data_IF_021203600349
#
_entry.id   IF_021203600349
#
_cell.length_a   1.000
_cell.length_b   1.000
_cell.length_c   1.000
_cell.angle_alpha   90.00
_cell.angle_beta   90.00
_cell.angle_gamma   90.00
#
_symmetry.space_group_name_H-M   'P 1'
#
loop_
_entity.id
_entity.type
_entity.pdbx_description
1 polymer ?
#
# COMPACT_ATOMS: atom_id res chain seq x y z
N UNK A 1 14.90 22.54 17.77
CA UNK A 1 13.57 21.68 17.53
C UNK A 1 12.56 22.46 16.27
N UNK A 2 12.58 22.20 14.97
CA UNK A 2 11.30 22.94 14.40
C UNK A 2 11.00 22.33 13.50
N UNK A 3 11.79 20.51 12.86
CA UNK A 3 11.41 19.61 11.98
C UNK A 3 9.99 19.25 11.94
N UNK A 4 9.23 18.69 13.02
CA UNK A 4 7.77 18.33 13.34
C UNK A 4 6.62 19.61 12.57
N UNK A 5 7.31 20.87 12.54
CA UNK A 5 6.25 21.95 12.51
C UNK A 5 5.14 21.75 10.95
N UNK A 6 6.08 21.39 9.90
CA UNK A 6 5.69 21.02 8.66
C UNK A 6 4.25 20.04 8.66
N UNK A 7 4.08 19.03 9.20
CA UNK A 7 3.28 18.07 9.28
C UNK A 7 2.05 18.24 9.95
N UNK A 8 2.11 18.93 11.36
CA UNK A 8 1.04 19.54 12.45
C UNK A 8 0.16 20.49 11.62
N UNK A 9 0.97 21.54 10.14
CA UNK A 9 0.17 22.36 9.82
C UNK A 9 -0.78 22.12 8.72
N UNK A 10 -1.30 20.66 8.19
CA UNK A 10 -1.62 20.17 7.41
C UNK A 10 -2.69 19.60 7.58
N UNK A 11 -2.76 19.05 9.12
CA UNK A 11 -3.32 18.48 9.51
C UNK A 11 -3.68 18.59 11.27
N UNK A 12 -5.17 18.22 11.63
CA UNK A 12 -5.23 18.69 13.41
C UNK A 12 -5.03 17.05 13.76
N UNK A 13 -4.77 15.67 13.23
CA UNK A 13 -4.40 14.69 13.96
C UNK A 13 -2.87 14.78 13.70
N UNK A 14 -2.58 14.30 15.54
CA UNK A 14 -0.84 13.92 15.60
C UNK A 14 0.16 13.38 14.76
N UNK A 15 0.89 13.44 14.49
CA UNK A 15 1.50 12.59 13.71
C UNK A 15 2.96 12.28 14.34
N UNK A 16 3.39 11.07 14.32
CA UNK A 16 4.44 10.06 14.64
C UNK A 16 5.25 9.87 13.57
N UNK A 17 6.56 10.09 13.69
CA UNK A 17 7.49 9.31 12.85
C UNK A 17 8.35 8.10 13.31
N UNK A 18 8.04 7.54 13.07
CA UNK A 18 9.29 6.16 13.75
C UNK A 18 10.13 5.80 12.61
N UNK A 19 11.34 5.27 13.05
CA UNK A 19 12.62 5.12 12.35
C UNK A 19 13.17 3.82 12.55
N UNK A 20 13.69 2.98 11.63
CA UNK A 20 13.93 1.56 11.54
C UNK A 20 15.25 1.72 12.65
N UNK A 21 16.11 2.43 12.42
CA UNK A 21 17.11 3.03 13.20
C UNK A 21 17.10 3.95 14.33
N UNK A 22 17.97 4.10 14.81
CA UNK A 22 17.74 4.99 16.24
C UNK A 22 18.57 6.45 15.37
N UNK A 23 17.84 7.27 15.17
CA UNK A 23 18.13 8.91 14.60
C UNK A 23 17.52 9.59 15.92
N UNK A 24 18.60 9.89 16.61
CA UNK A 24 18.16 10.81 17.66
C UNK A 24 18.00 11.94 17.37
N UNK A 25 17.10 12.64 17.85
CA UNK A 25 16.44 14.07 18.08
C UNK A 25 15.80 13.99 16.86
N UNK A 26 15.85 13.44 15.39
CA UNK A 26 14.83 13.50 14.30
C UNK A 26 13.63 12.43 14.45
N UNK A 27 13.10 11.25 14.88
CA UNK A 27 12.67 10.09 14.95
C UNK A 27 12.62 9.35 16.44
N UNK A 28 11.36 9.26 16.17
CA UNK A 28 11.16 7.71 17.56
C UNK A 28 11.95 6.50 17.10
N UNK A 29 12.46 5.37 18.00
CA UNK A 29 13.06 4.20 17.32
C UNK A 29 11.48 3.82 17.14
N UNK A 30 11.55 2.87 16.01
CA UNK A 30 10.55 2.02 15.93
C UNK A 30 10.05 0.90 17.12
N UNK A 31 8.81 0.93 17.22
CA UNK A 31 8.53 -0.02 18.50
C UNK A 31 7.36 -0.41 18.57
N UNK A 32 6.87 -1.72 18.06
CA UNK A 32 5.43 -2.36 17.47
C UNK A 32 4.64 -1.80 18.31
N UNK A 33 4.83 -2.30 19.99
CA UNK A 33 3.86 -1.99 20.59
C UNK A 33 3.50 -0.47 20.99
N UNK A 34 4.23 0.52 20.71
CA UNK A 34 4.17 1.82 20.63
C UNK A 34 3.51 2.13 19.46
N UNK A 35 3.73 1.98 18.14
CA UNK A 35 3.11 2.51 16.92
C UNK A 35 1.58 1.81 16.81
N UNK A 36 0.86 0.56 17.45
CA UNK A 36 -0.10 0.09 17.72
C UNK A 36 -0.98 0.85 18.61
N UNK A 37 -0.02 1.85 20.02
CA UNK A 37 -0.64 2.64 20.38
C UNK A 37 -0.39 3.88 20.35
N UNK A 38 -0.03 3.76 18.92
CA UNK A 38 -0.19 5.62 18.53
C UNK A 38 -1.52 5.48 17.62
N UNK A 39 -1.95 4.68 16.97
CA UNK A 39 -2.66 4.11 15.69
C UNK A 39 -4.50 4.02 16.70
N UNK A 40 -4.38 3.87 17.74
CA UNK A 40 -5.38 3.55 18.44
C UNK A 40 -6.22 4.39 19.34
N UNK A 41 -4.79 5.95 19.35
CA UNK A 41 -5.22 7.34 19.69
C UNK A 41 -5.72 8.08 18.28
N UNK A 42 -5.81 7.56 17.12
CA UNK A 42 -5.89 7.96 15.73
C UNK A 42 -4.85 8.79 15.31
N UNK A 43 -3.84 8.18 15.76
CA UNK A 43 -2.17 9.33 15.37
C UNK A 43 -2.09 8.83 13.81
N UNK A 44 -1.65 9.45 13.20
CA UNK A 44 -0.93 9.23 12.09
C UNK A 44 0.76 8.48 12.45
N UNK A 45 0.88 7.65 11.83
CA UNK A 45 2.28 6.74 11.67
C UNK A 45 3.10 6.61 10.76
N UNK A 46 4.18 7.75 10.86
CA UNK A 46 5.19 7.08 9.28
C UNK A 46 6.60 6.63 10.00
N UNK A 47 6.49 5.26 8.98
CA UNK A 47 7.79 4.85 9.17
C UNK A 47 8.67 5.16 8.44
N UNK A 48 10.08 5.38 8.78
CA UNK A 48 11.20 5.54 7.89
C UNK A 48 12.16 4.44 8.03
N UNK A 49 13.31 4.98 7.44
CA UNK A 49 14.43 4.06 7.48
C UNK A 49 14.11 2.34 7.02
N UNK A 50 12.86 2.00 6.46
CA UNK A 50 12.29 0.40 5.94
C UNK A 50 13.02 -0.18 6.84
N UNK A 51 13.60 -1.42 6.95
CA UNK A 51 14.16 -2.17 7.67
C UNK A 51 15.17 -1.60 8.12
N UNK A 52 16.15 -1.18 7.89
CA UNK A 52 17.50 -0.91 8.66
C UNK A 52 18.10 -1.56 7.78
N UNK A 53 18.22 -1.99 6.85
CA UNK A 53 18.99 -2.98 6.26
C UNK A 53 18.95 -2.87 4.24
N UNK A 54 20.40 -3.08 3.89
CA UNK A 54 20.22 -3.10 2.94
C UNK A 54 20.11 -3.79 1.67
N UNK A 55 19.32 -3.73 0.36
CA UNK A 55 19.20 -4.97 -0.17
C UNK A 55 17.81 -4.80 -0.44
N UNK A 56 16.77 -4.13 0.64
CA UNK A 56 15.31 -4.05 0.54
C UNK A 56 14.90 -3.22 -0.08
N UNK A 57 13.72 -3.69 -0.84
CA UNK A 57 12.81 -2.62 -1.49
C UNK A 57 11.68 -2.13 -0.62
N UNK A 58 11.32 -0.73 -0.34
CA UNK A 58 10.14 0.24 0.43
C UNK A 58 8.97 -1.19 0.22
N UNK A 59 8.76 -1.87 -0.14
CA UNK A 59 7.54 -2.53 -0.37
C UNK A 59 7.83 -3.68 0.37
N UNK A 60 8.35 -4.11 0.76
CA UNK A 60 8.84 -5.42 2.02
C UNK A 60 8.68 -4.70 2.97
N UNK A 61 9.42 -3.22 3.96
CA UNK A 61 9.22 -3.26 5.26
C UNK A 61 7.59 -2.33 5.53
N UNK A 62 6.85 -2.01 4.36
CA UNK A 62 5.38 -1.29 4.23
C UNK A 62 5.09 -2.55 4.44
N UNK A 63 4.84 -3.67 4.23
CA UNK A 63 3.78 -4.95 4.58
C UNK A 63 4.47 -5.31 5.67
N UNK A 64 5.36 -5.27 6.49
CA UNK A 64 6.04 -6.29 7.39
C UNK A 64 4.99 -5.18 8.66
N UNK A 65 5.41 -3.89 7.93
CA UNK A 65 4.87 -3.06 9.02
C UNK A 65 3.55 -2.66 9.40
N UNK A 66 2.36 -3.11 7.79
CA UNK A 66 1.51 -3.26 8.36
C UNK A 66 0.65 -4.76 8.79
N UNK A 67 1.75 -5.84 8.45
CA UNK A 67 1.12 -7.02 9.46
C UNK A 67 1.56 -6.31 11.10
N UNK A 68 2.48 -5.97 11.21
CA UNK A 68 3.11 -6.13 13.04
C UNK A 68 2.13 -5.25 13.37
N UNK A 69 1.29 -3.91 12.95
CA UNK A 69 0.65 -3.29 13.44
C UNK A 69 -1.00 -3.35 12.88
N UNK A 70 -1.07 -4.76 12.42
CA UNK A 70 -2.46 -5.09 12.01
C UNK A 70 -3.22 -4.47 11.37
N UNK A 71 -2.61 -4.16 10.73
CA UNK A 71 -3.38 -3.29 9.83
C UNK A 71 -5.03 -4.04 8.83
N UNK A 72 -5.39 -3.83 8.49
CA UNK A 72 -6.67 -4.59 7.95
C UNK A 72 -6.00 -4.59 6.39
N UNK A 73 -5.96 -3.62 5.54
CA UNK A 73 -5.02 -3.88 4.07
C UNK A 73 -3.56 -3.09 3.82
N UNK A 74 -3.49 -3.29 3.01
CA UNK A 74 -2.36 -2.40 2.17
C UNK A 74 -3.00 -1.60 0.90
N UNK A 75 -2.44 -0.33 0.61
CA UNK A 75 -2.96 0.27 -0.69
C UNK A 75 -1.62 0.84 -1.27
N UNK A 76 -1.74 0.65 -2.55
CA UNK A 76 -0.45 0.37 -3.20
C UNK A 76 -0.64 1.47 -4.34
N UNK A 77 -0.22 2.44 -4.15
CA UNK A 77 -0.15 3.38 -5.03
C UNK A 77 1.13 3.61 -6.46
N UNK A 78 0.06 3.82 -7.42
CA UNK A 78 1.11 3.88 -8.46
C UNK A 78 0.67 5.26 -9.25
N UNK A 79 1.61 5.33 -10.19
CA UNK A 79 1.56 6.51 -10.67
C UNK A 79 1.72 6.38 -12.73
N UNK A 80 0.53 7.15 -12.82
CA UNK A 80 -0.14 6.72 -14.06
C UNK A 80 -0.45 5.50 -14.46
N UNK A 81 -0.83 4.49 -13.62
CA UNK A 81 -1.35 3.19 -14.15
C UNK A 81 -2.41 3.03 -12.77
N UNK A 82 -4.12 2.84 -12.90
CA UNK A 82 -4.83 2.93 -12.08
C UNK A 82 -5.40 1.47 -11.62
N UNK A 83 -4.32 0.50 -11.78
CA UNK A 83 -4.77 -0.84 -11.55
C UNK A 83 -3.82 -1.90 -11.72
N UNK A 84 -4.31 -3.04 -12.07
CA UNK A 84 -3.57 -4.56 -12.50
C UNK A 84 -3.82 -4.51 -14.07
N UNK A 85 -3.45 -4.83 -14.65
CA UNK A 85 -4.10 -5.50 -16.10
C UNK A 85 -3.10 -6.91 -16.55
N UNK A 86 -3.94 -7.21 -17.65
CA UNK A 86 -3.47 -8.40 -18.02
C UNK A 86 -1.89 -8.17 -18.68
N UNK A 87 -1.93 -7.25 -19.45
CA UNK A 87 -0.64 -7.05 -19.79
C UNK A 87 -0.18 -5.50 -19.90
N UNK A 88 0.52 -5.40 -20.43
CA UNK A 88 0.98 -3.48 -20.25
C UNK A 88 0.32 -2.87 -21.25
N UNK A 89 -0.59 -1.59 -20.67
CA UNK A 89 -1.75 -1.04 -21.56
C UNK A 89 -0.63 0.26 -22.47
N UNK A 90 0.74 0.45 -22.28
CA UNK A 90 1.46 1.25 -23.16
C UNK A 90 1.86 0.00 -23.85
N UNK A 91 2.28 -0.88 -24.09
CA UNK A 91 2.51 -1.87 -25.09
C UNK A 91 1.31 -2.03 -26.24
N UNK A 92 -0.24 -2.76 -25.43
CA UNK A 92 -1.26 -2.92 -26.56
C UNK A 92 -2.20 -2.53 -25.64
N UNK A 93 -3.02 -1.71 -27.09
CA UNK A 93 -4.18 -1.11 -26.52
C UNK A 93 -5.52 -1.82 -26.20
N UNK A 94 -5.08 -3.60 -26.23
CA UNK A 94 -6.70 -4.39 -26.14
C UNK A 94 -6.23 -4.88 -24.11
N UNK A 95 -5.39 -3.99 -23.46
CA UNK A 95 -5.08 -4.44 -21.86
C UNK A 95 -6.39 -4.55 -21.46
N UNK A 96 -6.41 -5.38 -20.99
CA UNK A 96 -8.00 -5.32 -19.95
C UNK A 96 -7.61 -5.18 -17.84
N UNK A 97 -8.01 -4.44 -17.59
CA UNK A 97 -7.99 -4.02 -16.25
C UNK A 97 -8.74 -5.25 -15.28
N UNK A 98 -8.06 -5.82 -14.23
CA UNK A 98 -8.58 -6.48 -13.36
C UNK A 98 -9.48 -5.48 -12.49
N UNK A 99 -10.84 -5.89 -11.98
CA UNK A 99 -11.12 -5.53 -10.91
C UNK A 99 -11.01 -6.16 -9.53
N UNK A 100 -10.65 -7.21 -9.45
CA UNK A 100 -10.42 -8.42 -8.35
C UNK A 100 -9.32 -9.33 -9.38
N UNK A 101 -8.61 -10.13 -8.25
CA UNK A 101 -7.74 -11.24 -8.90
C UNK A 101 -7.34 -12.09 -7.03
N UNK A 102 -7.24 -13.03 -7.12
CA UNK A 102 -6.35 -14.25 -5.92
C UNK A 102 -5.03 -13.68 -6.35
N UNK A 103 -4.03 -13.63 -4.91
CA UNK A 103 -2.59 -13.91 -5.39
C UNK A 103 -2.02 -15.11 -6.04
N UNK A 104 -2.74 -15.94 -6.32
CA UNK A 104 -1.86 -17.13 -7.05
C UNK A 104 -2.69 -16.59 -8.86
N UNK A 105 -3.09 -15.89 -8.96
CA UNK A 105 -3.44 -15.66 -10.48
C UNK A 105 -2.22 -14.04 -10.62
N UNK A 106 -1.93 -13.24 -9.59
CA UNK A 106 -0.95 -12.54 -9.95
C UNK A 106 0.33 -13.49 -9.84
N UNK A 107 0.60 -14.66 -9.21
CA UNK A 107 2.22 -14.97 -9.58
C UNK A 107 2.04 -15.67 -11.00
N UNK A 108 0.57 -16.45 -11.52
CA UNK A 108 1.32 -17.53 -12.44
C UNK A 108 1.27 -16.74 -13.36
N UNK A 109 0.82 -15.47 -13.64
CA UNK A 109 0.56 -14.62 -14.90
C UNK A 109 2.00 -13.52 -14.65
N UNK A 110 2.38 -13.74 -13.41
CA UNK A 110 3.81 -12.84 -13.32
C UNK A 110 3.59 -11.68 -13.35
N UNK A 111 2.35 -10.79 -13.17
CA UNK A 111 1.82 -9.14 -13.26
C UNK A 111 2.63 -9.12 -11.70
N UNK A 112 3.04 -7.55 -12.70
CA UNK A 112 3.96 -6.68 -11.21
C UNK A 112 3.14 -5.97 -10.49
N UNK A 113 2.81 -6.05 -9.40
CA UNK A 113 2.08 -5.50 -8.24
C UNK A 113 2.79 -4.90 -7.16
N UNK A 114 4.06 -5.35 -6.91
CA UNK A 114 5.07 -4.87 -5.68
C UNK A 114 5.68 -5.64 -6.15
N UNK A 115 7.53 -5.53 -4.97
CA UNK A 115 8.14 -6.53 -4.70
C UNK A 115 7.98 -7.80 -4.89
N UNK A 116 8.58 -8.97 -5.41
CA UNK A 116 8.67 -10.09 -5.11
C UNK A 116 8.01 -10.56 -3.73
N UNK A 117 9.40 -10.55 -2.82
CA UNK A 117 9.28 -10.55 -1.36
C UNK A 117 7.93 -10.04 -0.68
N UNK A 118 7.92 -8.94 -1.14
CA UNK A 118 6.73 -8.33 -0.56
C UNK A 118 6.01 -8.44 -0.54
N UNK A 119 5.50 -9.06 -1.46
CA UNK A 119 4.33 -9.72 -2.30
C UNK A 119 3.80 -11.35 -1.71
N UNK A 120 4.61 -11.84 -1.94
CA UNK A 120 4.75 -13.48 -0.89
C UNK A 120 4.28 -13.11 0.70
N UNK A 121 5.29 -12.64 1.20
CA UNK A 121 4.56 -11.81 2.84
C UNK A 121 3.02 -11.37 2.74
N UNK A 122 2.58 -10.13 2.39
CA UNK A 122 1.41 -10.60 2.06
C UNK A 122 0.38 -11.38 2.05
N UNK A 123 0.70 -12.25 1.06
CA UNK A 123 0.02 -13.68 0.88
C UNK A 123 0.13 -14.46 1.80
N UNK A 124 1.27 -14.76 2.55
CA UNK A 124 1.13 -15.66 3.89
C UNK A 124 0.61 -15.50 5.21
N UNK A 125 0.66 -13.91 5.20
CA UNK A 125 -0.19 -12.96 5.87
C UNK A 125 -1.95 -13.01 5.76
N UNK A 126 -2.20 -13.40 4.58
CA UNK A 126 -3.53 -12.91 3.55
C UNK A 126 -4.04 -11.19 4.10
N UNK A 127 -3.06 -10.42 3.84
CA UNK A 127 -3.26 -8.75 3.82
C UNK A 127 -3.60 -8.37 2.34
N UNK A 128 -5.00 -8.13 2.74
CA UNK A 128 -5.25 -7.85 1.20
C UNK A 128 -4.59 -6.27 0.49
N UNK A 129 -4.67 -6.57 -0.84
CA UNK A 129 -4.25 -5.15 -1.39
C UNK A 129 -5.10 -4.93 -1.92
N UNK A 130 -4.73 -3.29 -2.15
CA UNK A 130 -5.57 -2.52 -2.98
C UNK A 130 -4.62 -1.54 -3.85
N UNK A 131 -4.68 -2.06 -5.57
CA UNK A 131 -3.83 -1.01 -6.36
C UNK A 131 -4.70 -0.18 -6.73
N UNK A 132 -4.41 1.28 -7.14
CA UNK A 132 -4.88 2.46 -7.21
C UNK A 132 -3.90 3.72 -8.11
N UNK A 133 -4.26 4.42 -8.68
CA UNK A 133 -3.94 5.48 -9.37
C UNK A 133 -3.16 6.36 -8.15
N UNK A 134 -2.41 6.55 -8.02
CA UNK A 134 -1.83 8.40 -7.24
C UNK A 134 -2.53 9.21 -7.33
N UNK A 135 -2.78 9.80 -8.63
CA UNK A 135 -2.91 10.97 -9.10
C UNK A 135 -4.52 11.21 -8.99
N UNK A 136 -5.49 10.13 -9.11
CA UNK A 136 -7.01 10.06 -8.88
C UNK A 136 -7.06 10.98 -7.68
N UNK A 137 -7.42 11.98 -7.31
CA UNK A 137 -7.71 11.94 -6.47
C UNK A 137 -9.30 11.66 -5.17
N UNK A 138 -8.72 11.55 -4.17
CA UNK A 138 -9.95 10.88 -3.81
C UNK A 138 -10.13 9.23 -3.50
N UNK A 139 -9.04 8.35 -4.55
CA UNK A 139 -8.93 6.97 -4.62
C UNK A 139 -8.61 6.59 -2.92
N UNK A 140 -7.64 7.00 -2.29
CA UNK A 140 -7.74 6.09 -0.47
C UNK A 140 -8.75 6.66 -0.12
N UNK A 141 -9.52 7.74 -0.49
CA UNK A 141 -10.74 7.50 1.05
C UNK A 141 -11.94 6.69 0.36
N UNK A 142 -12.22 6.60 -0.76
CA UNK A 142 -13.18 5.32 -1.53
C UNK A 142 -12.55 4.53 -1.50
N UNK A 143 -11.94 3.84 -1.36
CA UNK A 143 -11.13 2.65 -1.22
C UNK A 143 -11.61 2.30 0.43
N UNK A 144 -11.46 3.24 1.32
CA UNK A 144 -11.43 3.00 2.91
C UNK A 144 -12.94 3.03 2.83
N UNK A 145 -13.60 3.31 2.02
CA UNK A 145 -15.38 3.78 2.41
C UNK A 145 -16.07 2.12 1.55
N UNK A 146 -15.06 1.46 0.81
CA UNK A 146 -15.43 0.18 0.38
C UNK A 146 -16.20 0.35 -0.78
N UNK A 147 -15.60 1.42 -1.37
CA UNK A 147 -15.74 1.02 -2.84
C UNK A 147 -14.36 0.62 -3.94
N UNK A 148 -15.19 0.14 -4.81
CA UNK A 148 -14.03 -0.43 -6.08
C UNK A 148 -13.08 0.24 -6.82
N UNK A 149 -12.38 0.94 -6.17
CA UNK A 149 -11.27 1.71 -7.20
C UNK A 149 -10.21 0.93 -7.36
N UNK A 150 -9.09 0.96 -8.52
CA UNK A 150 -8.71 -0.23 -9.11
C UNK A 150 -8.97 -1.05 -8.97
N UNK A 151 -7.55 -2.22 -8.35
CA UNK A 151 -7.67 -3.37 -8.40
C UNK A 151 -7.39 -3.72 -7.11
N UNK A 152 -8.23 -4.78 -6.87
CA UNK A 152 -8.52 -5.29 -5.27
C UNK A 152 -7.64 -6.83 -5.37
N UNK A 153 -6.73 -7.21 -4.82
CA UNK A 153 -6.00 -8.77 -4.63
C UNK A 153 -6.17 -9.45 -3.12
N UNK A 154 -6.86 -10.87 -3.07
CA UNK A 154 -7.19 -11.29 -1.87
C UNK A 154 -7.02 -12.62 -1.52
N UNK A 155 -7.02 -13.31 -0.50
CA UNK A 155 -7.48 -14.67 -0.70
C UNK A 155 -8.89 -14.65 -1.12
N UNK A 156 -9.17 -16.05 -1.42
CA UNK A 156 -10.73 -16.40 -2.16
C UNK A 156 -11.16 -15.41 -2.79
N UNK A 157 -11.00 -14.59 -3.37
CA UNK A 157 -11.27 -13.46 -4.31
C UNK A 157 -11.60 -14.07 -5.89
N UNK A 158 -12.35 -14.02 -6.80
CA UNK A 158 -12.53 -14.19 -8.22
C UNK A 158 -11.54 -13.44 -8.86
N UNK A 159 -11.54 -14.19 -10.33
CA UNK A 159 -11.00 -13.24 -11.00
C UNK A 159 -11.89 -12.39 -11.68
N UNK A 160 -12.29 -11.12 -11.28
CA UNK A 160 -13.25 -10.09 -12.27
C UNK A 160 -12.28 -9.20 -13.10
N UNK A 161 -12.75 -8.49 -14.29
CA UNK A 161 -12.54 -7.54 -14.99
C UNK A 161 -13.10 -6.51 -14.86
N UNK A 162 -12.51 -5.38 -14.80
CA UNK A 162 -13.26 -3.69 -14.56
C UNK A 162 -13.97 -3.86 -15.54
N UNK A 163 -15.32 -3.36 -15.82
CA UNK A 163 -16.34 -2.91 -17.26
C UNK A 163 -15.94 -2.17 -17.85
N UNK A 164 -15.59 -2.45 -18.99
CA UNK A 164 -14.86 -1.64 -19.98
C UNK A 164 -16.06 -0.28 -20.24
N UNK A 165 -15.49 0.60 -19.86
CA UNK A 165 -15.94 2.00 -20.43
C UNK A 165 -15.25 1.89 -21.32
N UNK A 166 -16.04 1.67 -22.45
CA UNK A 166 -15.64 1.62 -23.96
C UNK A 166 -15.23 3.60 -24.29
N UNK A 167 -14.97 3.97 -23.95
CA UNK A 167 -14.88 5.49 -24.06
C UNK A 167 -14.92 5.49 -25.64
N UNK A 168 -16.52 6.52 -26.07
CA UNK A 168 -16.83 6.73 -26.82
C UNK A 168 -16.53 8.07 -27.50
#
# INVERSE_FOLDING_TARGET
MREAGVLKSKTEKEVRVMSAMPVNTVAEPYIRLRSIHHLEKGYIVIFAGGNGQPYVTTDYPSVQRAIETNSCAILVAKHGVDGVFDHDPRARTDARKYASLPYDEVLEQNLKVMDQSAFILAREYKLPIHVFDFDQTGSMKAICEGNHVGTFIGENTAVEYAESTIVT
#
